data_IF_954317499333
#
_entry.id   IF_954317499333
#
_cell.length_a   1.000
_cell.length_b   1.000
_cell.length_c   1.000
_cell.angle_alpha   90.00
_cell.angle_beta   90.00
_cell.angle_gamma   90.00
#
_symmetry.space_group_name_H-M   'P 1'
#
loop_
_entity.id
_entity.type
_entity.pdbx_description
1 polymer ?
#
# COMPACT_ATOMS: atom_id res chain seq x y z
N UNK A 1 58.56 -3.00 -52.98
CA UNK A 1 58.55 -4.18 -52.08
C UNK A 1 57.45 -3.81 -51.05
N UNK A 2 57.35 -4.73 -50.49
CA UNK A 2 55.62 -4.73 -49.57
C UNK A 2 55.89 -4.58 -48.32
N UNK A 3 55.08 -3.88 -47.67
CA UNK A 3 54.94 -4.22 -46.04
C UNK A 3 53.15 -3.73 -45.33
N UNK A 4 52.24 -5.06 -45.25
CA UNK A 4 51.37 -5.03 -44.88
C UNK A 4 51.17 -5.25 -43.27
N UNK A 5 50.20 -4.94 -42.73
CA UNK A 5 50.45 -5.19 -41.34
C UNK A 5 50.55 -4.40 -40.12
N UNK A 6 49.48 -3.86 -39.11
CA UNK A 6 49.61 -3.12 -37.68
C UNK A 6 48.55 -2.13 -37.50
N UNK A 7 47.30 -2.85 -37.84
CA UNK A 7 46.99 -4.14 -36.43
C UNK A 7 46.29 -3.21 -35.29
N UNK A 8 45.09 -2.63 -35.49
CA UNK A 8 43.94 -2.41 -35.16
C UNK A 8 44.09 -2.79 -33.20
N UNK A 9 44.73 -2.04 -32.46
CA UNK A 9 45.23 -2.20 -31.10
C UNK A 9 44.68 -0.94 -30.49
N UNK A 10 43.53 -1.70 -29.41
CA UNK A 10 43.11 -1.02 -28.57
C UNK A 10 42.54 0.23 -28.18
N UNK A 11 41.19 0.64 -28.59
CA UNK A 11 40.71 1.50 -27.81
C UNK A 11 40.28 0.86 -26.12
N UNK A 12 41.13 1.15 -25.58
CA UNK A 12 41.32 0.90 -24.19
C UNK A 12 40.26 1.89 -23.29
N UNK A 13 38.97 1.19 -23.23
CA UNK A 13 38.13 1.65 -22.24
C UNK A 13 38.21 1.63 -20.84
N UNK A 14 38.94 3.29 -21.02
CA UNK A 14 39.95 3.48 -19.37
C UNK A 14 38.16 3.46 -18.27
N UNK A 15 38.18 1.93 -17.78
CA UNK A 15 37.37 2.05 -16.75
C UNK A 15 37.52 2.81 -15.67
N UNK A 16 36.81 3.30 -15.25
CA UNK A 16 37.16 4.28 -13.42
C UNK A 16 37.11 3.46 -12.71
N UNK A 17 37.83 3.26 -11.69
CA UNK A 17 37.62 2.40 -10.51
C UNK A 17 36.01 2.63 -9.97
N UNK A 18 35.62 1.78 -9.16
CA UNK A 18 34.89 1.98 -8.38
C UNK A 18 34.88 2.44 -7.34
N UNK A 19 35.24 3.71 -6.66
CA UNK A 19 35.87 4.88 -6.08
C UNK A 19 35.97 5.83 -5.83
N UNK A 20 34.64 6.16 -6.22
CA UNK A 20 33.99 7.48 -6.42
C UNK A 20 32.50 7.23 -6.64
N UNK A 21 31.61 6.60 -5.62
CA UNK A 21 30.55 6.56 -5.36
C UNK A 21 30.20 7.84 -5.03
N UNK A 22 29.65 8.97 -6.52
CA UNK A 22 29.81 9.91 -6.70
C UNK A 22 28.84 10.30 -5.90
N UNK A 23 29.36 11.51 -5.12
CA UNK A 23 28.38 12.03 -3.71
C UNK A 23 26.78 12.45 -3.96
N UNK A 24 25.89 11.39 -3.91
CA UNK A 24 24.88 11.55 -5.07
C UNK A 24 24.06 12.47 -3.82
N UNK A 25 23.87 13.76 -4.13
CA UNK A 25 23.17 14.67 -3.70
C UNK A 25 21.44 13.80 -3.73
N UNK A 26 21.40 13.31 -2.91
CA UNK A 26 19.49 12.74 -2.83
C UNK A 26 18.69 13.44 -3.85
N UNK A 27 18.48 14.24 -3.45
CA UNK A 27 17.50 15.71 -3.66
C UNK A 27 16.64 15.49 -4.87
N UNK A 28 16.81 15.23 -6.31
CA UNK A 28 16.13 15.04 -7.66
C UNK A 28 15.58 13.76 -7.65
N UNK A 29 16.17 12.61 -7.61
CA UNK A 29 16.10 11.30 -8.42
C UNK A 29 15.04 10.69 -7.50
N UNK A 30 15.36 10.68 -6.56
CA UNK A 30 14.62 9.63 -5.29
C UNK A 30 13.55 9.99 -4.42
N UNK A 31 13.84 11.68 -3.63
CA UNK A 31 12.53 12.28 -3.48
C UNK A 31 11.80 13.04 -4.66
N UNK A 32 10.21 12.44 -4.58
CA UNK A 32 9.10 12.96 -5.07
C UNK A 32 8.59 13.86 -4.56
N UNK A 33 7.84 14.69 -5.62
CA UNK A 33 6.83 16.05 -4.76
C UNK A 33 5.98 15.22 -3.33
N UNK A 34 5.37 14.19 -3.55
CA UNK A 34 4.74 13.21 -2.52
C UNK A 34 5.38 13.40 -1.28
N UNK A 35 6.67 13.18 -1.29
CA UNK A 35 7.58 12.64 -0.16
C UNK A 35 7.98 14.00 0.31
N UNK A 36 8.04 15.32 -0.35
CA UNK A 36 8.06 16.68 0.16
C UNK A 36 7.09 17.31 0.70
N UNK A 37 5.69 16.44 0.52
CA UNK A 37 4.29 16.53 0.73
C UNK A 37 3.95 16.43 2.29
N UNK A 38 4.89 15.68 2.55
CA UNK A 38 4.68 14.07 3.64
C UNK A 38 5.60 14.97 4.88
N UNK A 39 6.63 15.36 4.49
CA UNK A 39 7.59 16.20 5.34
C UNK A 39 7.22 17.79 5.72
N UNK A 40 6.38 18.33 4.90
CA UNK A 40 5.72 19.33 5.22
C UNK A 40 4.50 19.38 6.29
N UNK A 41 3.90 18.29 5.78
CA UNK A 41 2.66 18.00 6.66
C UNK A 41 3.00 17.62 7.98
N UNK A 42 4.02 17.28 8.04
CA UNK A 42 4.93 16.94 10.06
C UNK A 42 5.79 18.14 9.96
N UNK A 43 5.40 18.81 9.49
CA UNK A 43 6.42 20.08 9.79
C UNK A 43 8.12 19.80 10.34
N UNK A 44 8.37 19.27 9.04
CA UNK A 44 9.72 18.18 9.37
C UNK A 44 10.64 19.11 8.56
N UNK A 45 11.46 19.87 8.96
CA UNK A 45 12.93 19.79 8.09
C UNK A 45 13.39 19.49 6.56
N UNK A 46 13.24 20.07 5.49
CA UNK A 46 13.74 18.98 4.49
C UNK A 46 15.50 19.66 4.06
N UNK A 47 15.84 20.59 4.36
CA UNK A 47 16.99 21.29 4.21
C UNK A 47 17.84 20.30 3.87
N UNK A 48 18.01 19.37 5.17
CA UNK A 48 18.75 17.95 5.13
C UNK A 48 19.21 17.25 3.47
N UNK A 49 18.13 17.57 2.85
CA UNK A 49 18.02 16.45 1.82
C UNK A 49 18.82 17.38 0.78
N UNK A 50 19.53 18.43 0.35
CA UNK A 50 20.02 19.33 -0.17
C UNK A 50 21.68 18.80 0.38
N UNK A 51 21.86 18.53 1.37
CA UNK A 51 23.19 18.17 2.15
C UNK A 51 23.24 16.79 1.64
N UNK A 52 25.03 16.51 1.15
CA UNK A 52 26.08 14.94 1.21
C UNK A 52 24.92 14.11 2.05
N UNK A 53 24.60 12.88 1.90
CA UNK A 53 24.01 11.70 2.75
C UNK A 53 25.03 11.61 3.72
N UNK A 54 26.71 11.25 3.47
CA UNK A 54 27.64 11.38 3.89
C UNK A 54 27.68 11.87 5.63
N UNK A 55 27.09 13.13 5.57
CA UNK A 55 27.16 13.96 6.37
C UNK A 55 25.82 14.45 7.32
N UNK A 56 24.71 13.50 6.95
CA UNK A 56 23.74 13.73 7.45
C UNK A 56 23.44 13.07 9.05
N UNK A 57 24.62 12.15 9.58
CA UNK A 57 24.59 11.95 11.25
C UNK A 57 24.72 12.67 11.86
N UNK A 58 25.35 14.19 11.88
CA UNK A 58 25.77 15.62 11.60
C UNK A 58 25.04 16.34 12.12
N UNK A 59 23.96 16.25 11.11
CA UNK A 59 23.14 17.31 10.55
C UNK A 59 22.31 16.86 11.36
N UNK A 60 21.65 18.13 12.22
CA UNK A 60 20.54 18.45 13.30
C UNK A 60 19.23 18.13 12.40
N UNK A 61 18.83 18.74 11.49
CA UNK A 61 17.63 19.02 10.77
C UNK A 61 16.99 17.08 10.52
N UNK A 62 18.26 16.62 10.15
CA UNK A 62 17.98 15.10 9.72
C UNK A 62 18.01 14.06 11.04
N UNK A 63 18.71 14.57 12.40
CA UNK A 63 18.78 13.73 13.75
C UNK A 63 17.06 14.33 14.26
N UNK A 64 16.59 15.10 13.93
CA UNK A 64 15.27 15.51 14.53
C UNK A 64 14.33 14.94 13.26
N UNK A 65 14.32 15.00 12.33
CA UNK A 65 13.14 13.96 11.41
C UNK A 65 13.33 13.01 11.38
N UNK A 66 14.59 11.90 11.68
CA UNK A 66 14.82 10.78 12.07
C UNK A 66 14.15 10.34 13.68
N UNK A 67 14.47 10.92 14.70
CA UNK A 67 13.30 11.24 15.64
C UNK A 67 11.77 11.54 15.47
N UNK A 68 11.77 12.03 14.64
CA UNK A 68 9.52 12.32 14.60
C UNK A 68 9.05 11.39 13.77
N UNK A 69 10.20 10.97 12.72
CA UNK A 69 9.99 10.20 12.03
C UNK A 69 9.47 8.39 12.68
N UNK A 70 10.76 8.29 13.15
CA UNK A 70 10.70 6.82 14.12
C UNK A 70 9.31 6.71 15.42
N UNK A 71 8.90 7.50 15.75
CA UNK A 71 7.92 8.44 16.59
C UNK A 71 6.79 8.05 16.28
N UNK A 72 6.96 7.85 14.89
CA UNK A 72 4.93 7.71 14.04
C UNK A 72 4.76 6.59 14.55
N UNK A 73 3.96 6.26 15.17
CA UNK A 73 3.06 4.72 14.85
C UNK A 73 2.42 4.65 14.04
N UNK A 74 3.47 3.57 13.52
CA UNK A 74 2.81 3.04 12.04
C UNK A 74 1.47 1.75 12.81
N UNK A 75 0.16 2.64 12.78
CA UNK A 75 -0.74 2.15 13.15
C UNK A 75 -1.17 1.27 11.57
N UNK A 76 -1.39 0.12 11.70
CA UNK A 76 -2.17 -0.44 11.35
C UNK A 76 -4.05 -0.62 10.97
N UNK A 77 -4.11 0.86 11.40
CA UNK A 77 -5.33 0.98 11.04
C UNK A 77 -6.59 1.08 9.76
N UNK A 78 -5.88 0.94 8.76
CA UNK A 78 -6.23 0.41 7.80
C UNK A 78 -6.38 -0.55 7.63
N UNK A 79 -5.53 -1.47 7.77
CA UNK A 79 -5.88 -3.19 7.93
C UNK A 79 -6.81 -3.25 8.79
N UNK A 80 -6.48 -2.86 9.86
CA UNK A 80 -7.44 -3.20 10.98
C UNK A 80 -9.17 -2.85 10.69
N UNK A 81 -8.90 -1.76 10.33
CA UNK A 81 -10.73 -1.33 9.46
C UNK A 81 -11.50 -1.83 8.49
N UNK A 82 -10.51 -2.24 7.76
CA UNK A 82 -10.58 -3.04 6.48
C UNK A 82 -10.97 -4.68 6.82
N UNK A 83 -10.68 -5.20 7.86
CA UNK A 83 -10.66 -6.19 8.35
C UNK A 83 -12.20 -6.11 9.72
N UNK A 84 -13.13 -5.48 10.08
CA UNK A 84 -13.72 -4.82 10.97
C UNK A 84 -15.03 -4.52 10.22
N UNK A 85 -15.08 -3.94 9.01
CA UNK A 85 -15.32 -4.18 7.98
C UNK A 85 -16.15 -5.43 7.06
N UNK A 86 -14.86 -5.86 6.60
CA UNK A 86 -15.42 -7.34 6.28
C UNK A 86 -16.38 -8.43 7.44
N UNK A 87 -15.91 -8.45 8.43
CA UNK A 87 -16.40 -8.73 9.58
C UNK A 87 -17.70 -8.33 9.66
N UNK A 88 -18.25 -6.88 9.89
CA UNK A 88 -19.71 -6.55 10.35
C UNK A 88 -20.73 -6.66 8.75
N UNK A 89 -19.73 -7.02 7.73
CA UNK A 89 -20.18 -7.36 6.40
C UNK A 89 -21.13 -8.69 6.29
N UNK A 90 -20.11 -9.35 6.64
CA UNK A 90 -20.41 -10.92 6.99
C UNK A 90 -21.40 -11.15 7.98
N UNK A 91 -21.02 -10.65 9.42
CA UNK A 91 -22.42 -10.93 9.99
C UNK A 91 -23.65 -10.33 9.70
N UNK A 92 -24.03 -9.30 8.99
CA UNK A 92 -25.09 -8.87 8.77
C UNK A 92 -25.59 -9.52 7.61
N UNK A 93 -24.90 -10.47 6.82
CA UNK A 93 -24.85 -11.30 5.76
C UNK A 93 -25.65 -12.62 6.58
N UNK A 94 -25.07 -13.51 6.95
CA UNK A 94 -24.89 -14.70 7.87
C UNK A 94 -26.45 -14.61 8.85
N UNK A 95 -26.99 -13.14 9.64
CA UNK A 95 -27.99 -12.64 10.27
C UNK A 95 -28.70 -12.69 9.17
N UNK A 96 -29.02 -11.92 8.21
CA UNK A 96 -29.92 -12.05 6.92
C UNK A 96 -30.53 -13.38 6.25
N UNK A 97 -29.36 -13.92 6.11
CA UNK A 97 -29.44 -15.36 5.61
C UNK A 97 -30.73 -16.29 6.48
N UNK A 98 -29.63 -16.40 7.91
CA UNK A 98 -30.59 -17.27 8.78
C UNK A 98 -31.87 -16.68 9.27
N UNK A 99 -32.53 -15.83 9.31
CA UNK A 99 -33.75 -15.06 9.40
C UNK A 99 -34.45 -15.54 7.98
N UNK A 100 -34.16 -16.06 6.58
CA UNK A 100 -35.06 -15.73 5.29
C UNK A 100 -35.31 -17.64 5.80
N UNK A 101 -34.07 -18.14 5.95
CA UNK A 101 -34.21 -19.66 6.33
C UNK A 101 -35.37 -20.22 7.07
N UNK A 102 -35.22 -19.53 8.62
CA UNK A 102 -36.63 -19.03 9.73
C UNK A 102 -37.75 -19.16 9.08
N UNK A 103 -37.68 -18.06 8.68
CA UNK A 103 -38.77 -17.69 8.15
C UNK A 103 -39.90 -19.02 7.09
N UNK A 104 -38.74 -19.54 6.09
CA UNK A 104 -39.37 -20.19 5.35
C UNK A 104 -39.43 -21.59 5.83
N UNK A 105 -38.70 -21.81 7.27
CA UNK A 105 -39.01 -23.32 8.07
C UNK A 105 -40.38 -22.93 8.67
N UNK A 106 -40.66 -22.01 9.16
CA UNK A 106 -41.98 -21.30 9.92
C UNK A 106 -43.29 -21.93 9.12
N UNK A 107 -43.45 -20.72 7.51
CA UNK A 107 -44.29 -20.94 6.89
C UNK A 107 -44.41 -22.63 6.25
N UNK A 108 -43.60 -23.44 5.98
CA UNK A 108 -43.66 -24.79 5.81
C UNK A 108 -44.48 -25.68 6.88
N UNK A 109 -44.23 -25.23 8.24
CA UNK A 109 -44.57 -25.95 9.34
C UNK A 109 -46.04 -25.48 9.23
N UNK A 110 -46.28 -23.71 8.81
CA UNK A 110 -47.75 -23.92 8.75
C UNK A 110 -48.82 -24.37 7.72
N UNK A 111 -48.28 -24.50 6.37
CA UNK A 111 -48.75 -24.92 5.49
C UNK A 111 -47.92 -25.60 5.30
N UNK A 112 -48.30 -27.45 5.51
CA UNK A 112 -47.55 -28.58 4.89
C UNK A 112 -47.69 -28.16 3.31
N UNK A 113 -48.70 -28.28 3.00
CA UNK A 113 -49.26 -28.28 1.41
C UNK A 113 -48.88 -26.88 0.54
N UNK A 114 -47.68 -26.04 0.42
CA UNK A 114 -47.62 -25.29 0.11
C UNK A 114 -47.46 -25.00 -2.08
N UNK A 115 -48.80 -25.62 -1.99
CA UNK A 115 -49.37 -25.66 -3.57
C UNK A 115 -49.67 -24.02 -3.25
N UNK A 116 -49.78 -23.15 -4.69
CA UNK A 116 -50.60 -21.94 -4.64
C UNK A 116 -52.20 -22.53 -5.48
N UNK A 117 -52.49 -23.32 -5.53
CA UNK A 117 -53.86 -23.70 -5.96
C UNK A 117 -54.55 -24.03 -4.46
N UNK A 118 -53.78 -24.61 -2.98
CA UNK A 118 -54.61 -24.38 -1.94
C UNK A 118 -54.71 -22.97 -1.32
N UNK A 119 -53.40 -21.97 -1.46
CA UNK A 119 -53.86 -20.98 -0.64
C UNK A 119 -54.89 -20.07 -1.23
N UNK A 120 -55.32 -20.40 -2.45
CA UNK A 120 -56.48 -19.47 -3.54
C UNK A 120 -58.24 -20.06 -2.97
N UNK A 121 -57.95 -21.42 -2.47
CA UNK A 121 -59.29 -21.58 -1.99
C UNK A 121 -59.72 -21.51 -0.85
N UNK A 122 -59.08 -21.02 0.14
CA UNK A 122 -59.09 -20.75 1.70
C UNK A 122 -59.26 -19.20 1.82
N UNK A 123 -59.53 -18.40 0.63
CA UNK A 123 -60.16 -16.66 0.69
C UNK A 123 -61.48 -17.00 -0.25
N UNK A 124 -62.02 -18.00 0.00
CA UNK A 124 -63.48 -17.51 -0.86
C UNK A 124 -64.30 -17.90 0.45
N UNK A 125 -65.93 -16.58 0.40
CA UNK A 125 -66.72 -17.28 1.63
C UNK A 125 -67.54 -17.91 1.10
#
# INVERSE_FOLDING_TARGET
MRSILGGDTEKKLKLRPPGTMAQIKLSTKLVSEKSKQFLSRLHIDDSFLQVNVSSWDNDAAFLEAKRRINRLKVVNDTAERAVKLMTDYNSATIIAKTILVRCIQELGNLYPDCKKTTYAKEKLP
#
